data_IF_929326909656
#
_entry.id   IF_929326909656
#
_cell.length_a   1.000
_cell.length_b   1.000
_cell.length_c   1.000
_cell.angle_alpha   90.00
_cell.angle_beta   90.00
_cell.angle_gamma   90.00
#
_symmetry.space_group_name_H-M   'P 1'
#
loop_
_entity.id
_entity.type
_entity.pdbx_description
1 polymer ?
#
# COMPACT_ATOMS: atom_id res chain seq x y z
N UNK A 1 22.45 5.13 -32.24
CA UNK A 1 22.32 4.90 -30.53
C UNK A 1 21.22 3.77 -30.36
N UNK A 2 21.23 3.09 -29.81
CA UNK A 2 20.26 1.83 -29.62
C UNK A 2 18.73 2.32 -28.51
N UNK A 3 17.77 2.13 -29.06
CA UNK A 3 16.54 2.52 -28.34
C UNK A 3 16.18 1.86 -27.06
N UNK A 4 16.05 2.44 -25.80
CA UNK A 4 15.60 1.14 -24.48
C UNK A 4 14.55 0.27 -25.13
N UNK A 5 13.54 0.88 -25.93
CA UNK A 5 12.18 -0.16 -26.36
C UNK A 5 13.24 -0.80 -27.11
N UNK A 6 13.94 -1.11 -27.99
CA UNK A 6 14.61 -2.05 -28.83
C UNK A 6 15.20 -3.07 -27.80
N UNK A 7 15.54 -2.74 -26.41
CA UNK A 7 16.32 -3.96 -25.50
C UNK A 7 14.89 -4.16 -24.32
N UNK A 8 14.26 -3.75 -24.28
CA UNK A 8 13.10 -4.17 -23.41
C UNK A 8 12.38 -4.81 -23.91
N UNK A 9 11.45 -5.93 -22.85
CA UNK A 9 10.70 -6.72 -23.53
C UNK A 9 10.22 -6.45 -24.69
N UNK A 10 8.78 -6.53 -25.52
CA UNK A 10 7.84 -6.41 -26.16
C UNK A 10 6.83 -6.19 -25.59
N UNK A 11 6.56 -6.94 -24.58
CA UNK A 11 4.93 -6.47 -23.57
C UNK A 11 4.60 -5.51 -23.28
N UNK A 12 6.32 -4.56 -22.62
CA UNK A 12 6.25 -3.33 -21.96
C UNK A 12 5.69 -2.06 -22.96
N UNK A 13 5.45 -2.34 -24.43
CA UNK A 13 5.23 -1.16 -25.55
C UNK A 13 4.30 -0.51 -25.38
N UNK A 14 3.19 -1.68 -24.54
CA UNK A 14 1.73 -1.67 -25.11
C UNK A 14 1.11 -1.52 -23.22
N UNK A 15 1.77 -1.11 -22.30
CA UNK A 15 1.24 -0.71 -21.14
C UNK A 15 0.91 0.42 -21.15
N UNK A 16 -0.25 0.71 -20.75
CA UNK A 16 -0.73 2.41 -20.19
C UNK A 16 -0.79 2.30 -18.95
N UNK A 17 -0.12 3.27 -18.29
CA UNK A 17 0.61 3.92 -17.55
C UNK A 17 -0.60 4.30 -16.24
N UNK A 18 -0.31 3.39 -15.13
CA UNK A 18 -1.20 3.13 -14.27
C UNK A 18 -1.41 5.22 -13.58
N UNK A 19 -2.50 5.20 -13.66
CA UNK A 19 -2.29 7.20 -13.00
C UNK A 19 -3.49 6.68 -11.72
N UNK A 20 -2.53 6.96 -10.79
CA UNK A 20 -3.06 7.14 -9.06
C UNK A 20 -4.29 8.15 -9.23
N UNK A 21 -5.04 7.86 -8.06
CA UNK A 21 -5.58 8.86 -7.47
C UNK A 21 -4.63 10.22 -6.92
N UNK A 22 -5.46 11.57 -7.64
CA UNK A 22 -4.42 12.25 -7.26
C UNK A 22 -4.35 13.08 -5.50
N UNK A 23 -3.42 13.16 -4.75
CA UNK A 23 -3.01 13.48 -3.95
C UNK A 23 -3.67 14.88 -3.24
N UNK A 24 -3.74 15.38 -2.21
CA UNK A 24 -4.97 16.15 -1.54
C UNK A 24 -4.53 17.46 -1.48
N UNK A 25 -2.96 18.08 -2.04
CA UNK A 25 -2.35 19.23 -1.80
C UNK A 25 -2.61 19.20 -3.94
N UNK A 26 -2.38 18.27 -3.99
CA UNK A 26 -1.94 18.86 -5.64
C UNK A 26 -3.75 18.98 -6.19
N UNK A 27 -4.55 18.31 -5.89
CA UNK A 27 -6.18 18.33 -6.05
C UNK A 27 -6.72 20.10 -5.44
N UNK A 28 -6.01 20.60 -4.50
CA UNK A 28 -6.24 21.80 -3.55
C UNK A 28 -5.66 22.45 -4.42
N UNK A 29 -4.23 22.74 -4.93
CA UNK A 29 -3.55 23.47 -5.88
C UNK A 29 -4.32 23.68 -6.75
N UNK A 30 -4.84 22.63 -7.26
CA UNK A 30 -6.01 22.71 -8.84
C UNK A 30 -6.79 23.73 -8.66
N UNK A 31 -7.75 23.35 -7.98
CA UNK A 31 -9.19 23.82 -7.62
C UNK A 31 -8.68 25.00 -6.39
N UNK A 32 -8.09 25.90 -6.13
CA UNK A 32 -7.54 27.20 -5.19
C UNK A 32 -7.87 27.29 -3.85
N UNK A 33 -8.26 25.77 -3.40
CA UNK A 33 -8.90 25.74 -2.16
C UNK A 33 -7.57 25.25 -0.62
N UNK A 34 -7.57 25.71 0.49
CA UNK A 34 -6.86 25.48 1.20
C UNK A 34 -7.16 23.33 1.44
N UNK A 35 -6.16 22.86 1.62
CA UNK A 35 -5.86 21.27 1.32
C UNK A 35 -6.80 20.59 2.27
N UNK A 36 -6.78 21.55 3.90
CA UNK A 36 -7.82 21.04 5.11
C UNK A 36 -9.02 21.40 4.72
N UNK A 37 -9.85 21.97 3.47
CA UNK A 37 -10.91 21.89 2.73
C UNK A 37 -10.98 20.54 2.24
N UNK A 38 -10.75 20.11 1.55
CA UNK A 38 -10.60 18.63 1.13
C UNK A 38 -11.39 17.52 1.94
N UNK A 39 -12.27 17.05 1.27
CA UNK A 39 -12.76 15.83 2.22
C UNK A 39 -12.18 14.46 1.53
N UNK A 40 -11.68 13.92 1.65
CA UNK A 40 -11.34 12.79 1.02
C UNK A 40 -12.14 11.74 1.05
N UNK A 41 -12.65 11.46 -0.51
CA UNK A 41 -13.46 10.14 -0.68
C UNK A 41 -13.39 9.26 -1.56
N UNK A 42 -11.75 9.62 -2.02
CA UNK A 42 -11.33 8.97 -3.85
C UNK A 42 -11.01 7.59 -3.96
N UNK A 43 -10.66 7.01 -2.51
CA UNK A 43 -9.99 5.62 -2.61
C UNK A 43 -9.98 4.65 -1.62
N UNK A 44 -11.04 4.46 -1.24
CA UNK A 44 -12.23 3.71 -0.62
C UNK A 44 -11.30 3.53 1.39
N UNK A 45 -10.73 4.39 1.69
CA UNK A 45 -9.61 4.68 2.46
C UNK A 45 -11.25 4.53 4.14
N UNK A 46 -10.51 3.94 5.19
CA UNK A 46 -11.62 4.08 6.34
C UNK A 46 -11.29 5.07 6.83
N UNK A 47 -12.75 6.06 7.08
CA UNK A 47 -12.36 7.36 7.94
C UNK A 47 -12.36 7.50 9.16
N UNK A 48 -12.01 5.72 10.02
CA UNK A 48 -11.81 5.79 11.53
C UNK A 48 -10.52 5.52 11.61
N UNK A 49 -9.54 5.61 10.56
CA UNK A 49 -8.30 5.03 10.62
C UNK A 49 -7.97 3.91 11.21
N UNK A 50 -6.77 3.13 11.77
CA UNK A 50 -6.00 1.95 12.10
C UNK A 50 -6.64 1.70 13.27
N UNK A 51 -7.03 0.26 13.99
CA UNK A 51 -7.36 -0.34 14.72
C UNK A 51 -6.03 0.54 15.88
N UNK A 52 -6.64 0.71 17.16
CA UNK A 52 -5.77 1.15 18.71
C UNK A 52 -4.57 0.32 18.83
N UNK A 53 -5.20 -1.31 18.62
CA UNK A 53 -4.43 -2.27 18.80
C UNK A 53 -3.35 -2.26 17.98
N UNK A 54 -3.42 -1.84 16.48
CA UNK A 54 -2.93 -1.96 15.55
C UNK A 54 -1.17 -0.70 15.65
N UNK A 55 -2.08 0.69 15.98
CA UNK A 55 -1.34 1.82 16.55
C UNK A 55 -0.24 1.40 17.48
N UNK A 56 -0.46 0.80 17.99
CA UNK A 56 0.09 -0.02 19.53
C UNK A 56 1.26 -0.86 18.87
N UNK A 57 1.00 -1.61 18.22
CA UNK A 57 1.71 -2.58 17.47
C UNK A 57 2.79 -1.64 17.00
N UNK A 58 2.24 -1.18 15.73
CA UNK A 58 2.90 -0.43 14.74
C UNK A 58 4.32 0.48 15.73
N UNK A 59 3.96 1.29 16.50
CA UNK A 59 4.83 2.02 17.75
C UNK A 59 6.08 1.20 18.17
N UNK A 60 6.01 0.00 19.14
CA UNK A 60 6.60 -1.22 19.29
C UNK A 60 7.34 -1.67 18.40
N UNK A 61 6.98 -1.95 17.05
CA UNK A 61 7.86 -2.08 16.26
C UNK A 61 8.37 -1.87 15.48
N UNK A 62 8.43 -0.41 15.43
CA UNK A 62 9.53 0.43 14.62
C UNK A 62 10.79 0.46 15.38
N UNK A 63 10.78 -0.03 16.66
CA UNK A 63 12.16 0.40 17.27
C UNK A 63 12.80 -0.82 16.86
N UNK A 64 12.30 -1.96 16.12
CA UNK A 64 13.39 -2.89 15.32
C UNK A 64 13.18 -2.42 13.70
N UNK A 65 13.09 -1.60 13.32
CA UNK A 65 12.60 -1.60 11.98
C UNK A 65 14.04 -1.80 10.94
N UNK A 66 15.14 -1.38 11.41
CA UNK A 66 16.46 -1.78 11.09
C UNK A 66 16.65 -3.06 10.43
N UNK A 67 16.21 -4.32 10.91
CA UNK A 67 16.19 -5.55 11.08
C UNK A 67 15.60 -5.91 10.19
N UNK A 68 15.58 -7.01 9.20
CA UNK A 68 14.68 -7.50 8.24
C UNK A 68 13.77 -8.16 9.01
N UNK A 69 12.42 -8.32 8.38
CA UNK A 69 11.37 -8.93 8.98
C UNK A 69 11.42 -10.69 8.82
N UNK A 70 10.35 -10.91 9.14
CA UNK A 70 10.00 -12.71 9.13
C UNK A 70 9.64 -12.39 7.17
N UNK A 71 10.46 -13.11 6.63
CA UNK A 71 10.45 -13.28 5.23
C UNK A 71 9.55 -14.26 4.61
N UNK A 72 8.83 -15.03 5.59
CA UNK A 72 7.92 -16.19 5.43
C UNK A 72 6.38 -15.49 5.45
N UNK A 73 6.46 -15.03 6.05
CA UNK A 73 5.27 -14.47 7.30
C UNK A 73 4.29 -15.16 7.47
N UNK A 74 5.18 -16.32 8.43
CA UNK A 74 4.96 -17.18 9.47
C UNK A 74 4.12 -17.01 10.22
N UNK A 75 4.33 -16.02 10.95
CA UNK A 75 3.39 -15.30 12.22
C UNK A 75 1.81 -14.84 11.56
N UNK A 76 1.75 -13.97 10.78
CA UNK A 76 0.65 -13.19 9.80
C UNK A 76 -0.14 -14.65 9.38
N UNK A 77 0.85 -15.57 8.40
CA UNK A 77 -0.50 -16.48 7.41
C UNK A 77 -1.13 -17.89 8.61
N UNK A 78 -0.08 -17.88 9.91
CA UNK A 78 -0.98 -18.53 10.99
C UNK A 78 -1.82 -18.04 11.58
N UNK A 79 -1.75 -16.65 11.97
CA UNK A 79 -2.90 -15.65 12.68
C UNK A 79 -3.93 -15.28 11.77
N UNK A 80 -3.77 -15.38 10.01
CA UNK A 80 -4.82 -15.18 9.56
C UNK A 80 -5.60 -16.77 8.91
N UNK A 81 -4.76 -17.95 8.85
CA UNK A 81 -5.06 -19.10 8.59
C UNK A 81 -6.55 -19.73 9.42
N UNK A 82 -5.94 -19.01 10.81
CA UNK A 82 -7.04 -19.12 12.18
C UNK A 82 -7.84 -18.60 12.37
N UNK A 83 -7.73 -17.33 11.97
CA UNK A 83 -8.80 -16.67 12.25
C UNK A 83 -10.21 -17.04 10.58
N UNK A 84 -9.90 -17.64 9.78
CA UNK A 84 -10.23 -17.75 8.78
C UNK A 84 -11.04 -19.38 8.99
N UNK A 85 -10.40 -20.08 9.65
CA UNK A 85 -10.94 -21.63 9.44
C UNK A 85 -10.06 -22.75 8.68
N UNK A 86 -9.06 -21.95 8.08
CA UNK A 86 -8.25 -22.52 6.85
C UNK A 86 -6.29 -23.09 7.34
N UNK A 87 -5.83 -23.42 6.65
CA UNK A 87 -4.48 -24.08 7.18
C UNK A 87 -3.41 -23.39 6.47
N UNK A 88 -2.31 -22.52 7.25
CA UNK A 88 -1.50 -21.81 6.41
C UNK A 88 -1.06 -22.22 5.65
N UNK A 89 -0.70 -22.93 4.83
CA UNK A 89 -0.50 -23.11 3.44
C UNK A 89 -1.16 -22.55 2.44
N UNK A 90 -2.72 -22.58 2.83
CA UNK A 90 -3.57 -21.55 2.00
C UNK A 90 -3.51 -20.20 1.97
N UNK A 91 -2.93 -19.64 2.99
CA UNK A 91 -2.14 -18.25 2.63
C UNK A 91 -0.91 -17.87 2.39
N UNK A 92 -0.96 -16.69 1.38
CA UNK A 92 0.46 -16.15 1.14
C UNK A 92 0.68 -15.09 0.96
#
# INVERSE_FOLDING_TARGET
MTSIWELANPQFRNLAVYQPGKPIEETAREVGVNPRAIIKLASNENPLGPSPKAIQAMRAAVESAHLYPDGGGVYLRKAIAAKLGLAPYNII
#
